data_IF_947921473998
#
_entry.id   IF_947921473998
#
_cell.length_a   1.000
_cell.length_b   1.000
_cell.length_c   1.000
_cell.angle_alpha   90.00
_cell.angle_beta   90.00
_cell.angle_gamma   90.00
#
_symmetry.space_group_name_H-M   'P 1'
#
loop_
_entity.id
_entity.type
_entity.pdbx_description
1 polymer ?
#
# COMPACT_ATOMS: atom_id res chain seq x y z
N UNK A 1 -14.17 19.53 16.65
CA UNK A 1 -13.85 18.28 15.25
C UNK A 1 -14.87 17.34 14.70
N UNK A 2 -14.95 17.12 13.34
CA UNK A 2 -15.49 16.27 13.08
C UNK A 2 -14.86 15.26 11.76
N UNK A 3 -15.47 14.19 11.49
CA UNK A 3 -14.40 13.37 10.65
C UNK A 3 -15.93 11.98 9.90
N UNK A 4 -15.94 11.99 8.44
CA UNK A 4 -16.53 11.37 7.75
C UNK A 4 -15.86 10.69 6.82
N UNK A 5 -16.23 9.51 6.85
CA UNK A 5 -15.14 8.39 5.76
C UNK A 5 -15.10 9.01 4.28
N UNK A 6 -13.68 8.99 3.69
CA UNK A 6 -13.70 9.23 2.21
C UNK A 6 -13.97 8.15 1.46
N UNK A 7 -14.83 7.72 0.38
CA UNK A 7 -14.84 6.76 -0.47
C UNK A 7 -14.97 7.12 -2.05
N UNK A 8 -14.51 6.55 -2.90
CA UNK A 8 -14.36 6.50 -4.34
C UNK A 8 -15.68 5.64 -4.98
N UNK A 9 -15.42 4.81 -4.40
CA UNK A 9 -16.47 3.18 -4.08
C UNK A 9 -18.09 3.63 -3.94
N UNK A 10 -18.63 4.18 -4.84
CA UNK A 10 -20.03 4.74 -4.37
C UNK A 10 -20.81 3.45 -4.79
N UNK A 11 -20.89 2.56 -5.22
CA UNK A 11 -21.84 1.04 -5.38
C UNK A 11 -21.63 0.31 -4.14
N UNK A 12 -21.03 0.71 -3.39
CA UNK A 12 -20.30 -0.41 -2.12
C UNK A 12 -20.63 0.52 -1.13
N UNK A 13 -21.63 1.40 -0.94
CA UNK A 13 -21.95 2.69 0.39
C UNK A 13 -22.38 1.25 1.36
N UNK A 14 -22.67 0.46 1.33
CA UNK A 14 -23.24 -0.59 2.11
C UNK A 14 -22.47 -1.47 3.08
N UNK A 15 -20.99 -1.21 2.57
CA UNK A 15 -19.58 -1.59 2.76
C UNK A 15 -18.75 -0.65 3.98
N UNK A 16 -19.18 0.55 4.13
CA UNK A 16 -18.74 0.86 5.28
C UNK A 16 -19.60 2.08 6.13
N UNK A 17 -19.40 2.38 7.62
CA UNK A 17 -19.89 3.27 7.77
C UNK A 17 -19.48 4.65 7.48
N UNK A 18 -21.18 5.56 7.03
CA UNK A 18 -21.18 6.78 6.10
C UNK A 18 -21.73 7.70 7.51
N UNK A 19 -21.54 7.46 8.44
CA UNK A 19 -22.27 8.30 9.79
C UNK A 19 -20.65 9.43 9.92
N UNK A 20 -21.04 10.61 10.90
CA UNK A 20 -19.88 11.84 11.09
C UNK A 20 -19.79 11.69 12.43
N UNK A 21 -18.27 11.34 13.00
CA UNK A 21 -17.61 11.25 13.99
C UNK A 21 -17.21 12.23 14.49
N UNK A 22 -17.91 12.73 15.64
CA UNK A 22 -17.66 14.16 16.12
C UNK A 22 -16.99 14.16 17.60
N UNK A 23 -15.87 15.18 17.62
CA UNK A 23 -15.26 15.51 19.03
C UNK A 23 -15.72 16.86 19.55
N UNK A 24 -15.69 17.03 20.78
CA UNK A 24 -16.09 18.80 21.04
C UNK A 24 -14.30 19.36 21.87
N UNK A 25 -13.85 20.41 20.74
CA UNK A 25 -12.68 21.22 21.29
C UNK A 25 -13.38 22.51 22.41
N UNK A 26 -13.07 21.77 23.48
CA UNK A 26 -13.75 22.83 24.39
C UNK A 26 -12.45 24.21 25.22
N UNK A 27 -12.89 25.52 24.90
CA UNK A 27 -11.55 26.19 25.73
C UNK A 27 -12.02 26.69 26.95
N UNK A 28 -10.41 26.78 27.88
CA UNK A 28 -10.29 26.98 28.98
C UNK A 28 -11.11 28.89 29.22
N UNK A 29 -11.75 29.22 30.44
CA UNK A 29 -11.93 30.90 30.64
C UNK A 29 -13.23 30.99 30.17
N UNK A 30 -13.48 32.33 30.69
CA UNK A 30 -14.74 33.68 30.85
C UNK A 30 -14.99 33.51 29.33
N UNK A 31 -15.98 32.38 28.39
CA UNK A 31 -16.99 32.63 27.53
C UNK A 31 -17.67 31.39 27.46
N UNK A 32 -18.85 32.05 27.01
CA UNK A 32 -19.91 31.39 26.87
C UNK A 32 -20.11 30.00 25.98
N UNK A 33 -19.88 28.98 25.73
CA UNK A 33 -19.89 27.87 24.39
C UNK A 33 -21.13 27.87 23.44
N UNK A 34 -21.11 28.47 22.60
CA UNK A 34 -22.85 27.60 21.62
C UNK A 34 -23.05 26.33 21.97
N UNK A 35 -24.29 26.28 21.52
CA UNK A 35 -24.97 25.30 22.21
C UNK A 35 -26.55 24.83 20.90
N UNK A 36 -26.12 24.04 19.64
CA UNK A 36 -25.18 23.22 19.81
C UNK A 36 -23.62 23.41 19.68
N UNK A 37 -22.50 22.78 19.47
CA UNK A 37 -21.01 23.45 19.13
C UNK A 37 -21.50 23.32 17.62
N UNK A 38 -20.52 24.43 16.89
CA UNK A 38 -20.41 24.36 15.38
C UNK A 38 -19.97 23.69 15.08
N UNK A 39 -20.31 22.74 13.99
CA UNK A 39 -19.31 21.42 13.02
C UNK A 39 -18.49 22.14 11.89
N UNK A 40 -17.13 21.71 11.89
CA UNK A 40 -16.77 22.16 10.20
C UNK A 40 -17.23 21.56 9.27
N UNK A 41 -17.51 22.45 8.36
CA UNK A 41 -17.46 21.99 6.67
C UNK A 41 -16.63 21.04 6.17
N UNK A 42 -17.63 19.61 6.34
CA UNK A 42 -16.53 18.41 5.77
C UNK A 42 -17.00 18.46 4.28
N UNK A 43 -15.84 18.41 3.35
CA UNK A 43 -16.03 17.96 2.18
C UNK A 43 -17.13 16.67 1.66
N UNK A 44 -17.73 16.52 0.17
CA UNK A 44 -18.66 15.22 0.27
C UNK A 44 -17.48 13.86 0.43
N UNK A 45 -18.10 13.01 1.15
CA UNK A 45 -17.51 11.91 1.15
C UNK A 45 -16.57 11.04 -0.22
N UNK A 46 -17.05 11.70 -0.91
CA UNK A 46 -16.52 10.94 -2.39
C UNK A 46 -16.06 12.05 -3.51
N UNK A 47 -15.29 13.68 -2.65
CA UNK A 47 -14.69 14.13 -2.94
C UNK A 47 -13.08 14.03 -3.10
N UNK A 48 -12.76 13.56 -4.72
CA UNK A 48 -11.66 12.78 -5.08
C UNK A 48 -10.23 14.37 -4.89
N UNK A 49 -10.96 15.76 -5.22
CA UNK A 49 -10.43 16.48 -5.20
C UNK A 49 -9.86 17.31 -4.05
N UNK A 50 -10.84 17.57 -3.24
CA UNK A 50 -9.89 17.58 -1.69
C UNK A 50 -9.28 17.00 -1.37
N UNK A 51 -9.51 15.42 -1.47
CA UNK A 51 -8.19 14.66 -0.53
C UNK A 51 -7.14 14.59 -1.40
N UNK A 52 -6.91 14.42 -3.16
CA UNK A 52 -5.49 14.72 -3.50
C UNK A 52 -5.23 16.49 -2.77
N UNK A 53 -5.77 17.52 -2.76
CA UNK A 53 -4.84 18.69 -2.60
C UNK A 53 -4.45 18.53 -1.60
N UNK A 54 -5.02 17.70 -0.18
CA UNK A 54 -4.26 18.06 0.92
C UNK A 54 -3.19 17.17 0.95
N UNK A 55 -3.28 15.75 0.57
CA UNK A 55 -1.94 14.69 0.26
C UNK A 55 -1.09 15.19 -0.95
N UNK A 56 -1.41 15.88 -2.00
CA UNK A 56 -0.17 16.87 -2.97
C UNK A 56 0.25 17.46 -2.00
N UNK A 57 -0.09 19.13 -1.35
CA UNK A 57 0.75 19.63 -0.38
C UNK A 57 1.69 18.94 0.68
N UNK A 58 1.68 17.53 0.78
CA UNK A 58 2.38 16.79 2.21
C UNK A 58 3.83 17.31 1.68
N UNK A 59 5.30 17.69 2.06
CA UNK A 59 6.36 17.78 2.12
C UNK A 59 7.31 17.38 3.67
N UNK A 60 8.22 16.87 3.32
CA UNK A 60 9.27 17.03 4.28
C UNK A 60 9.76 18.26 4.70
N UNK A 61 10.26 17.94 5.81
CA UNK A 61 10.84 19.64 6.44
C UNK A 61 11.92 19.90 5.73
N UNK A 62 12.81 19.37 5.41
CA UNK A 62 14.01 19.01 4.66
C UNK A 62 14.82 20.64 5.10
N UNK A 63 15.41 20.95 6.08
CA UNK A 63 16.28 21.70 6.58
C UNK A 63 17.39 21.14 7.21
N UNK A 64 18.78 22.03 7.74
CA UNK A 64 19.74 21.57 8.19
C UNK A 64 19.71 21.01 9.39
N UNK A 65 18.56 21.12 10.00
CA UNK A 65 18.38 20.00 11.23
C UNK A 65 17.56 18.39 10.83
N UNK A 66 16.84 18.73 10.03
CA UNK A 66 15.86 17.55 9.42
C UNK A 66 16.54 17.00 7.86
N UNK A 67 17.58 16.68 7.78
CA UNK A 67 17.98 16.54 6.44
C UNK A 67 17.23 15.87 5.54
N UNK A 68 16.56 15.88 4.09
CA UNK A 68 15.94 14.51 3.41
C UNK A 68 17.15 14.14 2.20
N UNK A 69 17.46 12.71 2.82
CA UNK A 69 18.32 11.88 2.14
C UNK A 69 17.26 10.85 1.09
N UNK A 70 16.66 11.89 -0.11
CA UNK A 70 16.08 10.86 -1.14
C UNK A 70 17.12 10.69 -2.06
N UNK A 71 17.03 8.97 -2.08
CA UNK A 71 17.61 8.12 -3.03
C UNK A 71 17.49 8.67 -4.63
N UNK A 72 18.54 9.44 -5.01
CA UNK A 72 18.32 10.48 -6.28
C UNK A 72 18.65 9.45 -7.91
N UNK A 73 19.45 7.80 -7.46
CA UNK A 73 19.36 6.58 -8.14
C UNK A 73 19.04 5.52 -7.34
N UNK A 74 18.11 4.68 -8.85
CA UNK A 74 17.61 3.69 -8.10
C UNK A 74 18.21 2.37 -8.90
N UNK A 75 18.85 1.32 -7.55
CA UNK A 75 19.60 0.13 -8.08
C UNK A 75 18.22 -1.29 -8.40
N UNK A 76 16.90 -1.16 -8.17
CA UNK A 76 16.01 -2.06 -8.01
C UNK A 76 14.86 -0.77 -8.53
N UNK A 77 14.04 -0.99 -9.47
CA UNK A 77 12.60 -0.50 -10.37
C UNK A 77 11.98 -1.42 -10.34
N UNK A 78 10.58 -1.00 -9.43
CA UNK A 78 9.50 -2.37 -9.39
C UNK A 78 8.00 -1.38 -10.09
N UNK A 79 7.04 -2.25 -10.53
CA UNK A 79 6.00 -1.79 -10.80
C UNK A 79 4.78 -2.31 -10.11
N UNK A 80 4.41 -2.08 -9.11
CA UNK A 80 3.42 -3.11 -8.19
C UNK A 80 1.79 -2.67 -8.63
N UNK A 81 1.23 -3.24 -9.64
CA UNK A 81 -0.46 -3.09 -9.61
C UNK A 81 -0.82 -3.87 -8.32
N UNK A 82 -2.31 -2.92 -7.77
CA UNK A 82 -2.88 -3.30 -7.02
C UNK A 82 -4.45 -3.59 -7.14
N UNK A 83 -4.71 -4.56 -6.71
CA UNK A 83 -6.17 -4.29 -7.22
C UNK A 83 -7.10 -4.85 -6.77
N UNK A 84 -8.33 -5.03 -6.58
CA UNK A 84 -9.54 -6.04 -5.77
C UNK A 84 -9.90 -7.26 -6.90
N UNK A 85 -10.50 -8.45 -6.64
CA UNK A 85 -10.09 -9.53 -7.33
C UNK A 85 -11.04 -10.26 -6.75
N UNK A 86 -10.92 -11.19 -7.87
CA UNK A 86 -12.26 -12.25 -7.32
C UNK A 86 -11.76 -13.92 -7.74
N UNK A 87 -12.55 -14.78 -6.77
CA UNK A 87 -12.22 -15.90 -7.54
C UNK A 87 -13.99 -17.00 -7.49
N UNK A 88 -13.86 -17.53 -8.40
CA UNK A 88 -15.22 -18.39 -9.39
C UNK A 88 -15.19 -19.31 -7.97
N UNK A 89 -16.52 -19.51 -7.14
CA UNK A 89 -17.02 -20.19 -6.21
C UNK A 89 -17.63 -21.51 -6.81
N UNK A 90 -16.95 -22.42 -7.46
CA UNK A 90 -17.33 -23.60 -8.24
C UNK A 90 -17.88 -24.48 -7.46
N UNK A 91 -18.82 -24.86 -7.08
CA UNK A 91 -20.04 -26.00 -6.43
C UNK A 91 -20.26 -25.13 -4.77
N UNK A 92 -20.08 -24.11 -4.77
CA UNK A 92 -20.90 -23.29 -3.53
C UNK A 92 -21.08 -21.78 -3.92
N UNK A 93 -22.27 -21.33 -3.17
CA UNK A 93 -22.42 -20.11 -3.58
C UNK A 93 -22.15 -18.84 -2.64
N UNK A 94 -21.48 -17.88 -3.13
CA UNK A 94 -20.53 -16.66 -2.51
C UNK A 94 -21.35 -15.57 -2.45
N UNK A 95 -21.80 -14.84 -1.65
CA UNK A 95 -22.04 -13.17 -1.72
C UNK A 95 -21.19 -12.44 -2.48
N UNK A 96 -20.36 -12.24 -2.98
CA UNK A 96 -19.45 -10.83 -4.48
C UNK A 96 -20.17 -11.34 -5.29
N UNK A 97 -19.69 -10.55 -5.92
CA UNK A 97 -20.06 -9.85 -7.33
C UNK A 97 -20.29 -11.23 -8.42
N UNK A 98 -21.17 -11.46 -8.82
CA UNK A 98 -21.49 -12.34 -9.77
C UNK A 98 -21.61 -13.92 -8.86
N UNK A 99 -21.81 -13.35 -7.66
CA UNK A 99 -21.77 -15.12 -7.33
C UNK A 99 -20.00 -15.47 -6.93
N UNK A 100 -19.36 -14.42 -7.04
CA UNK A 100 -17.80 -15.25 -6.26
C UNK A 100 -17.20 -15.02 -5.75
N UNK A 101 -16.54 -15.19 -5.01
CA UNK A 101 -15.63 -14.57 -3.85
C UNK A 101 -14.26 -13.78 -3.68
N UNK A 102 -14.53 -13.11 -3.26
CA UNK A 102 -13.73 -11.24 -3.01
C UNK A 102 -12.30 -12.09 -2.73
N UNK A 103 -11.02 -11.14 -3.52
CA UNK A 103 -9.96 -11.40 -3.34
C UNK A 103 -9.40 -10.31 -3.55
N UNK A 104 -7.68 -9.93 -3.45
CA UNK A 104 -6.87 -9.18 -3.88
C UNK A 104 -5.94 -9.74 -3.74
N UNK A 105 -5.05 -8.58 -5.00
CA UNK A 105 -3.34 -9.04 -5.59
C UNK A 105 -2.64 -8.13 -5.41
N UNK A 106 -1.03 -7.71 -5.24
CA UNK A 106 -0.12 -7.44 -5.80
C UNK A 106 0.40 -7.72 -7.23
N UNK A 107 0.83 -7.08 -8.19
CA UNK A 107 0.81 -8.06 -9.44
C UNK A 107 0.34 -9.21 -9.71
N UNK A 108 -0.88 -9.13 -9.78
CA UNK A 108 -2.14 -10.68 -9.45
C UNK A 108 -0.98 -11.39 -9.15
N UNK A 109 -1.05 -11.50 -8.00
CA UNK A 109 -0.57 -12.77 -7.02
C UNK A 109 -1.56 -12.25 -6.17
N UNK A 110 -2.34 -12.82 -5.34
CA UNK A 110 -3.35 -13.25 -4.20
C UNK A 110 -2.67 -13.69 -2.98
N UNK A 111 -1.91 -13.07 -2.06
CA UNK A 111 -1.08 -13.64 -1.21
C UNK A 111 -1.84 -14.63 -0.32
N UNK A 112 -1.00 -15.69 -0.07
CA UNK A 112 -1.70 -16.88 0.74
C UNK A 112 -0.49 -17.04 1.95
N UNK A 113 -1.37 -16.71 3.16
CA UNK A 113 -0.46 -16.94 4.11
C UNK A 113 0.00 -18.27 4.61
N UNK A 114 1.11 -18.45 4.67
CA UNK A 114 1.68 -20.00 5.50
C UNK A 114 1.45 -20.23 6.64
N UNK A 115 1.62 -21.57 6.82
CA UNK A 115 1.73 -21.49 8.20
C UNK A 115 2.94 -21.82 8.90
N UNK A 116 3.90 -21.56 8.52
CA UNK A 116 4.93 -21.18 9.14
C UNK A 116 5.30 -20.02 8.83
N UNK A 117 5.62 -19.21 9.58
CA UNK A 117 6.08 -17.65 9.19
C UNK A 117 7.31 -17.55 8.39
N UNK A 118 7.29 -16.22 7.61
CA UNK A 118 8.17 -16.24 6.49
C UNK A 118 9.50 -15.89 7.27
N UNK A 119 9.84 -14.92 8.69
CA UNK A 119 10.93 -14.71 9.12
C UNK A 119 11.52 -16.05 9.63
N UNK A 120 10.98 -16.67 10.28
CA UNK A 120 11.62 -18.24 10.67
C UNK A 120 12.27 -19.44 9.38
N UNK A 121 11.05 -19.56 8.50
CA UNK A 121 11.40 -20.03 7.30
C UNK A 121 12.60 -19.39 6.64
N UNK A 122 13.08 -18.13 6.33
CA UNK A 122 14.13 -17.68 6.09
C UNK A 122 15.18 -17.83 6.97
N UNK A 123 15.31 -17.56 8.27
CA UNK A 123 16.42 -17.51 9.05
C UNK A 123 16.67 -19.23 9.27
N UNK A 124 16.13 -20.18 9.42
CA UNK A 124 16.62 -21.91 9.37
C UNK A 124 16.37 -22.51 7.89
N UNK A 125 16.19 -21.61 6.78
CA UNK A 125 16.30 -22.08 5.80
C UNK A 125 15.11 -23.50 5.51
N UNK A 126 14.09 -23.00 5.77
CA UNK A 126 13.22 -24.05 5.85
C UNK A 126 12.60 -24.24 4.06
N UNK A 127 12.90 -24.95 3.51
CA UNK A 127 12.25 -25.18 2.01
C UNK A 127 10.47 -25.18 1.84
N UNK A 128 10.21 -24.47 0.94
CA UNK A 128 8.53 -24.92 0.76
C UNK A 128 7.72 -24.03 1.51
N UNK A 129 8.08 -22.85 1.91
CA UNK A 129 7.24 -22.14 2.84
C UNK A 129 6.80 -20.78 1.87
N UNK A 130 7.44 -20.29 0.96
CA UNK A 130 7.53 -19.15 0.19
C UNK A 130 8.43 -19.04 -1.01
N UNK A 131 7.88 -18.96 -2.35
CA UNK A 131 8.96 -18.70 -3.70
C UNK A 131 9.36 -17.01 -3.85
N UNK A 132 10.67 -17.41 -3.87
CA UNK A 132 11.59 -15.94 -3.96
C UNK A 132 11.55 -14.86 -5.62
N UNK A 133 10.24 -15.27 -5.77
CA UNK A 133 10.05 -14.60 -7.65
C UNK A 133 8.75 -13.60 -7.59
N UNK A 134 8.97 -13.07 -6.62
CA UNK A 134 7.60 -12.21 -7.02
C UNK A 134 8.23 -11.38 -7.81
N UNK A 135 7.21 -11.49 -8.95
CA UNK A 135 7.78 -10.20 -10.24
C UNK A 135 8.42 -8.33 -9.72
N UNK A 136 8.77 -8.48 -10.67
CA UNK A 136 9.67 -6.64 -10.96
C UNK A 136 8.07 -5.58 -11.06
N UNK A 137 7.07 -6.56 -12.02
CA UNK A 137 6.76 -5.67 -13.59
C UNK A 137 5.42 -6.25 -13.42
N UNK A 138 4.20 -5.95 -13.81
CA UNK A 138 2.84 -6.46 -13.84
C UNK A 138 3.03 -7.52 -14.95
N UNK A 139 3.10 -8.84 -14.67
CA UNK A 139 3.12 -9.80 -15.56
C UNK A 139 2.05 -9.46 -17.07
N UNK A 140 0.88 -9.16 -16.61
CA UNK A 140 0.20 -8.74 -17.91
C UNK A 140 0.48 -7.24 -17.88
N UNK A 141 0.77 -6.71 -18.70
CA UNK A 141 0.62 -5.19 -18.80
C UNK A 141 -1.21 -4.70 -19.79
N UNK A 142 -1.86 -3.94 -19.46
CA UNK A 142 -3.17 -3.79 -20.18
C UNK A 142 -3.56 -1.93 -19.64
N UNK A 143 -4.46 -1.62 -20.33
CA UNK A 143 -5.12 -0.18 -20.17
C UNK A 143 -5.47 -0.34 -18.24
N UNK A 144 -4.98 -0.30 -17.07
CA UNK A 144 -5.17 -0.77 -15.58
C UNK A 144 -5.92 0.30 -15.28
N UNK A 145 -6.32 1.72 -15.51
CA UNK A 145 -7.66 2.71 -15.45
C UNK A 145 -8.67 2.68 -16.16
N UNK A 146 -8.69 1.99 -17.20
CA UNK A 146 -9.78 1.63 -17.95
C UNK A 146 -11.28 1.47 -17.78
N UNK A 147 -12.34 2.38 -17.91
CA UNK A 147 -13.39 1.60 -17.49
C UNK A 147 -14.10 0.85 -17.30
N UNK A 148 -13.42 -0.20 -18.75
CA UNK A 148 -14.11 -1.61 -18.72
C UNK A 148 -13.46 -2.07 -19.11
N UNK A 149 -13.16 -3.37 -17.90
CA UNK A 149 -11.92 -3.99 -18.46
C UNK A 149 -12.85 -5.70 -18.08
N UNK A 150 -11.81 -6.68 -19.37
CA UNK A 150 -12.36 -8.08 -19.06
C UNK A 150 -12.51 -8.93 -17.83
N UNK A 151 -13.51 -9.68 -17.94
CA UNK A 151 -13.68 -10.26 -16.73
C UNK A 151 -12.55 -10.94 -16.21
N UNK A 152 -11.69 -11.73 -16.99
CA UNK A 152 -10.49 -12.62 -17.30
C UNK A 152 -10.03 -11.49 -16.11
N UNK A 153 -9.57 -10.74 -16.12
CA UNK A 153 -8.59 -9.63 -15.19
C UNK A 153 -8.85 -9.36 -13.94
N UNK A 154 -10.09 -10.00 -13.97
CA UNK A 154 -10.32 -10.30 -12.39
C UNK A 154 -10.00 -11.91 -11.68
N UNK A 155 -9.63 -12.86 -12.00
CA UNK A 155 -9.09 -13.75 -11.53
C UNK A 155 -7.10 -13.71 -10.92
N UNK A 156 -7.37 -13.74 -9.98
CA UNK A 156 -4.93 -13.72 -9.38
C UNK A 156 -5.05 -15.27 -9.34
N UNK A 157 -3.57 -15.25 -9.55
CA UNK A 157 -2.74 -16.68 -9.06
C UNK A 157 -2.42 -16.39 -7.63
N UNK A 158 -2.67 -17.48 -7.03
CA UNK A 158 -3.01 -17.63 -5.22
C UNK A 158 -1.52 -17.94 -5.19
N UNK A 159 -0.75 -17.39 -4.39
CA UNK A 159 0.46 -17.98 -3.71
C UNK A 159 1.38 -17.40 -2.71
N UNK A 160 2.15 -17.37 -1.58
CA UNK A 160 3.15 -17.03 -1.05
C UNK A 160 4.39 -16.60 -1.59
N UNK A 161 4.71 -15.74 -2.49
CA UNK A 161 5.74 -14.78 -2.93
C UNK A 161 6.51 -13.72 -2.71
N UNK A 162 7.59 -13.85 -2.25
CA UNK A 162 8.39 -12.79 -1.57
C UNK A 162 9.34 -11.86 -2.50
N UNK A 163 9.84 -10.94 -2.11
CA UNK A 163 11.05 -9.81 -2.93
C UNK A 163 12.68 -10.27 -2.20
N UNK A 164 13.07 -10.74 -2.56
CA UNK A 164 14.71 -10.74 -2.32
C UNK A 164 15.37 -9.38 -2.65
N UNK A 165 16.00 -8.11 -1.57
CA UNK A 165 16.68 -7.24 -1.59
C UNK A 165 17.83 -7.31 -0.75
N UNK A 166 18.87 -7.01 -2.14
CA UNK A 166 20.57 -6.54 -1.04
C UNK A 166 20.34 -5.50 -0.44
N UNK A 167 20.99 -5.80 0.97
CA UNK A 167 21.50 -4.85 1.91
C UNK A 167 22.11 -3.54 1.01
N UNK A 168 20.93 -1.97 1.46
CA UNK A 168 21.87 -0.96 0.93
C UNK A 168 21.56 -0.76 -0.88
N UNK A 169 20.79 -1.76 -0.70
CA UNK A 169 20.24 -1.18 -2.25
C UNK A 169 18.71 -0.25 -2.35
N UNK A 170 18.95 0.89 -3.38
CA UNK A 170 17.58 1.83 -3.78
C UNK A 170 16.80 1.48 -4.31
N UNK A 171 15.56 1.73 -3.76
CA UNK A 171 14.26 0.73 -4.48
C UNK A 171 13.58 1.62 -4.93
N UNK A 172 13.09 1.59 -6.07
CA UNK A 172 11.72 2.44 -6.08
C UNK A 172 10.77 1.92 -6.47
N UNK A 173 9.51 2.14 -5.96
CA UNK A 173 7.99 1.11 -6.03
C UNK A 173 7.57 1.85 -6.87
N UNK A 174 6.77 1.62 -7.62
CA UNK A 174 5.23 2.39 -8.36
C UNK A 174 4.34 1.74 -8.43
N UNK A 175 3.54 2.42 -7.23
CA UNK A 175 2.55 1.23 -7.20
C UNK A 175 1.07 1.67 -8.19
N UNK A 176 0.52 0.73 -8.83
CA UNK A 176 -0.10 1.11 -9.86
C UNK A 176 -1.62 0.40 -9.50
N UNK A 177 -2.59 1.97 -9.59
CA UNK A 177 -4.26 1.16 -9.04
C UNK A 177 -5.00 0.72 -9.92
N UNK A 178 -5.42 0.15 -9.91
CA UNK A 178 -6.25 -0.76 -10.90
C UNK A 178 -8.04 -0.67 -11.11
N UNK A 179 -8.70 -0.47 -12.20
CA UNK A 179 -10.27 -0.87 -12.02
C UNK A 179 -10.46 -2.13 -12.14
N UNK A 180 -9.85 -2.93 -11.81
CA UNK A 180 -10.09 -4.07 -12.30
C UNK A 180 -11.38 -4.39 -10.75
N UNK A 181 -12.45 -5.31 -10.77
CA UNK A 181 -13.70 -5.44 -9.90
C UNK A 181 -14.09 -4.24 -9.33
N UNK A 182 -13.46 -3.91 -8.12
CA UNK A 182 -14.11 -2.70 -7.71
C UNK A 182 -13.15 -1.67 -7.92
N UNK A 183 -12.69 -0.61 -8.62
CA UNK A 183 -12.08 0.43 -7.96
C UNK A 183 -12.32 1.43 -6.60
N UNK A 184 -10.60 1.55 -5.82
CA UNK A 184 -10.76 1.51 -4.38
C UNK A 184 -9.55 2.24 -4.61
N UNK A 185 -9.22 2.70 -3.38
CA UNK A 185 -8.06 3.84 -2.44
C UNK A 185 -7.52 2.74 -1.97
N UNK A 186 -6.15 2.24 -2.23
CA UNK A 186 -5.17 1.32 -1.53
C UNK A 186 -4.25 2.19 -0.63
N UNK A 187 -4.38 2.28 0.90
CA UNK A 187 -3.25 2.80 1.54
C UNK A 187 -2.23 1.64 1.81
N UNK A 188 -1.23 2.12 0.84
CA UNK A 188 0.56 1.00 1.06
C UNK A 188 1.05 1.13 1.85
N UNK A 189 1.42 0.12 2.97
CA UNK A 189 1.68 0.18 3.97
C UNK A 189 3.25 -0.35 3.92
N UNK A 190 4.43 -0.44 4.35
CA UNK A 190 5.85 -1.07 4.47
C UNK A 190 6.14 -1.08 5.75
N UNK A 191 6.61 -2.43 6.06
CA UNK A 191 7.16 -2.88 7.64
C UNK A 191 8.69 -2.31 7.21
N UNK A 192 9.25 -1.92 8.61
CA UNK A 192 10.29 -1.58 8.41
C UNK A 192 11.12 -0.72 8.16
N UNK A 193 10.41 0.07 7.43
CA UNK A 193 10.94 1.18 6.33
C UNK A 193 9.74 2.66 6.86
N UNK A 194 10.23 3.66 6.45
CA UNK A 194 9.72 4.97 6.09
C UNK A 194 10.07 5.17 4.67
N UNK A 195 9.16 5.64 3.89
CA UNK A 195 9.66 5.60 2.11
C UNK A 195 9.82 7.06 1.85
N UNK A 196 10.31 7.91 0.59
CA UNK A 196 10.13 9.18 0.15
C UNK A 196 8.93 9.17 -0.96
N UNK A 197 7.86 9.59 -1.22
CA UNK A 197 6.96 9.33 -1.82
C UNK A 197 7.21 11.06 -3.01
N UNK A 198 7.82 10.56 -3.77
CA UNK A 198 8.21 10.62 -5.16
C UNK A 198 7.49 11.63 -6.01
N UNK A 199 6.46 10.57 -6.11
CA UNK A 199 5.70 11.41 -7.28
C UNK A 199 4.63 10.30 -7.26
N UNK A 200 3.48 11.28 -7.87
CA UNK A 200 1.94 10.40 -7.86
C UNK A 200 1.05 10.93 -9.48
N UNK A 201 0.22 10.69 -9.74
CA UNK A 201 -0.50 10.77 -10.86
C UNK A 201 -1.82 10.32 -11.06
N UNK A 202 -2.88 10.27 -11.85
CA UNK A 202 -3.74 9.71 -12.52
C UNK A 202 -3.76 9.07 -13.69
N UNK A 203 -4.35 8.01 -13.89
CA UNK A 203 -3.63 7.48 -14.80
C UNK A 203 -2.98 6.48 -15.04
N UNK A 204 -2.47 5.92 -16.01
CA UNK A 204 -1.29 4.89 -16.02
C UNK A 204 -0.02 5.02 -16.18
N UNK A 205 0.42 4.84 -15.48
CA UNK A 205 2.00 5.23 -15.28
C UNK A 205 3.09 5.48 -16.24
N UNK A 206 3.94 6.28 -16.88
CA UNK A 206 4.51 6.84 -17.88
C UNK A 206 6.39 6.88 -17.70
N UNK A 207 6.78 5.66 -17.77
CA UNK A 207 8.27 5.76 -16.85
C UNK A 207 8.83 6.38 -17.82
N UNK A 208 8.81 6.78 -19.33
CA UNK A 208 9.48 7.91 -20.06
C UNK A 208 9.07 9.07 -19.67
N UNK A 209 7.94 10.13 -18.76
CA UNK A 209 7.10 11.16 -18.63
C UNK A 209 6.96 11.35 -17.35
N UNK A 210 6.92 10.46 -16.58
CA UNK A 210 6.18 10.90 -15.25
C UNK A 210 7.15 10.88 -14.44
N UNK A 211 8.61 9.93 -13.94
CA UNK A 211 9.83 10.26 -13.32
C UNK A 211 10.32 12.10 -13.62
N UNK A 212 10.20 12.49 -14.62
CA UNK A 212 10.88 13.98 -14.72
C UNK A 212 10.09 15.05 -14.04
N UNK A 213 8.93 14.62 -13.58
CA UNK A 213 8.30 15.42 -12.64
C UNK A 213 7.98 14.92 -10.82
N UNK A 214 8.99 14.12 -10.90
CA UNK A 214 9.21 13.80 -9.42
C UNK A 214 9.38 14.78 -8.67
N UNK A 215 9.29 15.00 -7.21
CA UNK A 215 10.05 15.71 -5.89
C UNK A 215 10.84 14.90 -5.79
N UNK A 216 12.21 15.66 -5.99
CA UNK A 216 13.78 14.87 -5.48
C UNK A 216 14.05 15.72 -4.31
N UNK A 217 13.46 16.75 -4.20
CA UNK A 217 14.20 17.84 -3.29
C UNK A 217 13.84 17.21 -1.75
N UNK A 218 12.45 17.91 -1.30
CA UNK A 218 11.73 17.37 -0.45
C UNK A 218 10.60 16.67 0.00
N UNK A 219 10.47 15.28 -0.78
CA UNK A 219 9.16 14.50 -1.03
C UNK A 219 9.02 14.28 0.51
N UNK A 220 7.45 13.95 1.08
CA UNK A 220 7.25 13.54 2.10
C UNK A 220 7.22 12.27 2.44
N UNK A 221 8.06 12.12 3.58
CA UNK A 221 8.60 10.70 4.00
C UNK A 221 7.63 9.76 4.92
N UNK A 222 7.00 9.08 4.65
CA UNK A 222 6.09 7.95 5.13
C UNK A 222 6.01 6.51 5.38
N UNK A 223 5.34 6.02 6.08
CA UNK A 223 5.44 4.58 6.16
C UNK A 223 3.80 4.34 5.11
N UNK A 224 2.69 4.87 5.11
CA UNK A 224 1.67 4.99 4.09
C UNK A 224 1.25 5.65 3.40
N UNK A 225 1.07 5.29 2.40
CA UNK A 225 0.45 6.44 1.00
C UNK A 225 -0.73 5.30 0.39
N UNK A 226 -1.64 6.42 0.37
CA UNK A 226 -3.13 6.33 -0.53
C UNK A 226 -2.65 5.80 -2.09
N UNK A 227 -3.02 4.84 -2.78
CA UNK A 227 -2.69 4.66 -3.94
C UNK A 227 -3.96 4.99 -5.11
N UNK A 228 -4.07 6.05 -5.99
CA UNK A 228 -5.50 6.26 -6.14
C UNK A 228 -6.26 4.76 -7.45
N UNK A 229 -7.23 4.63 -7.32
CA UNK A 229 -7.89 3.68 -8.16
C UNK A 229 -7.67 3.77 -9.61
N UNK A 230 -7.44 4.95 -10.10
CA UNK A 230 -7.68 5.97 -11.41
C UNK A 230 -5.97 6.22 -11.53
N UNK A 231 -4.85 5.73 -10.95
CA UNK A 231 -3.76 6.52 -10.71
C UNK A 231 -2.84 5.85 -10.25
N UNK A 232 -1.48 6.11 -9.98
CA UNK A 232 -0.39 5.60 -9.04
C UNK A 232 0.22 6.77 -8.26
N UNK A 233 1.49 6.26 -7.78
CA UNK A 233 2.24 6.75 -6.78
C UNK A 233 3.70 6.00 -6.61
N UNK A 234 4.57 6.81 -7.05
CA UNK A 234 6.16 6.44 -6.79
C UNK A 234 6.94 6.90 -5.45
N UNK A 235 7.34 5.97 -5.01
CA UNK A 235 8.03 5.82 -4.05
C UNK A 235 9.50 5.13 -3.75
N UNK A 236 10.54 5.86 -3.10
CA UNK A 236 11.71 5.65 -2.88
C UNK A 236 12.45 5.41 -1.67
N UNK A 237 12.74 4.16 -1.01
CA UNK A 237 13.38 3.97 -0.10
C UNK A 237 14.77 3.25 0.07
N UNK A 238 15.85 3.10 1.11
CA UNK A 238 16.93 2.69 1.03
C UNK A 238 17.04 1.24 1.42
N UNK A 239 16.83 0.25 1.50
CA UNK A 239 16.99 -1.19 1.71
C UNK A 239 18.10 -1.43 2.61
N UNK A 240 18.11 -0.47 3.74
CA UNK A 240 19.23 -0.67 4.94
C UNK A 240 18.93 -1.29 6.05
N UNK A 241 17.69 -1.99 6.65
CA UNK A 241 17.37 -2.74 7.49
C UNK A 241 17.41 -4.36 7.10
N UNK A 242 18.28 -5.36 7.79
CA UNK A 242 18.38 -6.66 7.04
C UNK A 242 17.12 -7.40 8.10
N UNK A 243 16.53 -8.39 7.48
CA UNK A 243 14.72 -8.57 8.15
C UNK A 243 13.90 -9.39 6.91
N UNK A 244 12.54 -9.54 7.38
CA UNK A 244 11.93 -10.16 6.62
C UNK A 244 10.61 -8.61 7.05
N UNK A 245 10.12 -8.05 5.60
CA UNK A 245 9.44 -6.67 6.25
C UNK A 245 8.59 -6.69 5.27
N UNK A 246 7.12 -6.93 5.48
CA UNK A 246 5.51 -7.44 5.19
C UNK A 246 5.08 -5.53 4.61
N UNK A 247 4.44 -5.81 2.82
CA UNK A 247 4.08 -4.90 2.49
C UNK A 247 2.70 -5.08 2.06
N UNK A 248 1.95 -4.20 2.27
CA UNK A 248 0.18 -4.62 2.55
C UNK A 248 -0.59 -3.45 2.24
N UNK A 249 -1.74 -3.55 2.35
CA UNK A 249 -3.26 -2.58 2.02
C UNK A 249 -3.12 -2.33 3.90
N UNK A 250 -3.39 -1.44 4.00
CA UNK A 250 -3.69 -1.04 5.52
C UNK A 250 -5.36 -1.09 5.34
N UNK A 251 -5.84 -1.48 4.73
CA UNK A 251 -7.81 -1.76 4.68
C UNK A 251 -7.74 -3.64 4.85
N UNK A 252 -7.65 -3.75 6.38
CA UNK A 252 -8.32 -5.21 6.99
C UNK A 252 -8.30 -6.05 5.61
N UNK A 253 -9.74 -6.02 5.29
CA UNK A 253 -10.70 -6.93 4.47
C UNK A 253 -9.42 -7.48 3.03
N UNK A 254 -9.36 -6.17 2.41
CA UNK A 254 -7.52 -6.38 1.10
C UNK A 254 -6.32 -6.70 1.93
N UNK A 255 -5.99 -6.76 2.92
CA UNK A 255 -5.26 -7.28 3.89
C UNK A 255 -5.46 -9.25 3.38
N UNK A 256 -6.71 -9.08 4.32
CA UNK A 256 -7.00 -10.61 4.26
C UNK A 256 -7.63 -11.29 3.14
N UNK A 257 -7.90 -10.57 2.11
CA UNK A 257 -7.74 -10.79 0.81
C UNK A 257 -6.61 -11.01 0.05
N UNK A 258 -5.79 -10.92 0.45
CA UNK A 258 -4.33 -11.08 -0.43
C UNK A 258 -3.35 -9.88 -1.17
N UNK A 259 -4.05 -8.59 -0.87
CA UNK A 259 -2.73 -7.50 -1.45
C UNK A 259 -2.17 -7.31 -0.07
N UNK A 260 -0.51 -8.51 -0.34
CA UNK A 260 0.27 -8.36 0.32
C UNK A 260 1.12 -9.12 -0.10
N UNK A 261 2.55 -8.86 0.29
CA UNK A 261 4.16 -9.75 -0.14
C UNK A 261 4.57 -9.30 0.88
N UNK A 262 5.77 -9.53 0.99
CA UNK A 262 6.93 -9.23 1.70
C UNK A 262 8.13 -8.68 1.14
N UNK A 263 9.07 -8.41 1.92
CA UNK A 263 10.67 -7.98 1.01
C UNK A 263 11.49 -8.73 2.22
N UNK A 264 12.37 -9.74 1.49
CA UNK A 264 13.53 -10.44 2.23
C UNK A 264 14.91 -8.99 2.26
N UNK A 265 15.07 -8.46 3.07
CA UNK A 265 16.57 -7.40 2.82
C UNK A 265 17.45 -8.52 3.38
N UNK A 266 18.81 -9.15 2.54
CA UNK A 266 19.87 -9.74 3.25
C UNK A 266 20.64 -8.78 3.96
N UNK A 267 21.43 -10.05 4.50
CA UNK A 267 22.24 -9.26 5.64
C UNK A 267 23.53 -8.50 4.82
N UNK A 268 23.74 -7.16 5.05
CA UNK A 268 25.31 -6.58 4.47
C UNK A 268 26.43 -7.31 5.28
N UNK A 269 27.52 -6.93 4.98
CA UNK A 269 29.16 -7.35 5.06
C UNK A 269 29.45 -6.74 6.91
N UNK A 270 28.55 -5.86 7.19
CA UNK A 270 29.48 -5.81 8.93
C UNK A 270 27.98 -5.93 9.64
N UNK A 271 28.83 -5.77 10.99
CA UNK A 271 28.19 -6.65 12.27
C UNK A 271 26.62 -6.07 11.94
N UNK A 272 26.68 -4.54 12.27
CA UNK A 272 25.12 -3.85 12.23
C UNK A 272 24.67 -3.84 10.97
N UNK A 273 24.77 -4.35 10.24
CA UNK A 273 23.95 -4.71 8.86
C UNK A 273 23.53 -6.11 9.16
N UNK A 274 22.97 -7.27 9.82
CA UNK A 274 23.15 -8.86 10.56
C UNK A 274 21.83 -8.24 10.54
N UNK A 275 20.81 -9.11 10.56
CA UNK A 275 19.59 -9.29 11.22
C UNK A 275 19.61 -9.82 12.54
N UNK A 276 19.13 -9.69 13.65
CA UNK A 276 19.37 -10.04 15.04
C UNK A 276 19.48 -11.47 15.06
N UNK A 277 19.69 -12.50 16.08
CA UNK A 277 19.30 -13.65 16.01
C UNK A 277 17.68 -13.62 16.40
N UNK A 278 16.90 -14.84 16.41
CA UNK A 278 15.28 -14.78 17.58
C UNK A 278 16.00 -15.13 18.70
N UNK A 279 14.79 -14.11 19.06
CA UNK A 279 14.62 -14.53 20.79
C UNK A 279 14.40 -16.22 21.33
N UNK A 280 14.80 -16.87 22.18
CA UNK A 280 14.20 -18.05 22.78
C UNK A 280 13.19 -17.89 22.56
N UNK A 281 12.21 -17.15 23.07
CA UNK A 281 10.89 -17.14 23.66
C UNK A 281 9.74 -16.73 22.17
N UNK A 282 10.10 -17.03 21.27
CA UNK A 282 9.51 -16.77 19.89
C UNK A 282 8.45 -18.06 19.97
N UNK A 283 7.01 -17.75 19.53
CA UNK A 283 5.75 -18.52 19.73
C UNK A 283 6.02 -19.60 18.50
N UNK A 284 5.63 -20.94 18.65
CA UNK A 284 5.67 -22.08 17.85
C UNK A 284 4.61 -21.61 16.65
N UNK A 285 4.44 -22.32 15.46
CA UNK A 285 3.85 -21.54 14.15
C UNK A 285 3.39 -23.49 14.83
#
# INVERSE_FOLDING_TARGET
MAAITYSVAPKYQDFYDNTTTTAIVQYSGYYTPSSPPSLPYLPAYNDTNASVQVMAGLRSLADAEHPCNVPLSTSTNLIYTVSVNSYPCVNNSCAGANGTRFSSSINNISFDTPTVDILQAYYYNISGVYGDKFPSDPPLVFDFTADYLPLIYQLPSSGTEVRVLEYNSTVEIVFQGTNVLAATHHPMHLHGYSFYVVGWGFGNFDGNRDPLRYNLVDPPFQETISVPSNGWVAIRFKASNPGVWFLHCHVERHLTWGMETAFIVKNGKHPEAQMLPPPSDMPPC
#
